data_IF_954157139638
#
_entry.id   IF_954157139638
#
_cell.length_a   1.000
_cell.length_b   1.000
_cell.length_c   1.000
_cell.angle_alpha   90.00
_cell.angle_beta   90.00
_cell.angle_gamma   90.00
#
_symmetry.space_group_name_H-M   'P 1'
#
loop_
_entity.id
_entity.type
_entity.pdbx_description
1 polymer ?
#
# COMPACT_ATOMS: atom_id res chain seq x y z
N UNK A 1 -0.98 -2.81 -18.33
CA UNK A 1 0.06 -1.81 -17.29
C UNK A 1 1.21 -2.76 -16.86
N UNK A 2 2.64 -2.93 -17.13
CA UNK A 2 3.38 -3.90 -16.78
C UNK A 2 3.25 -3.84 -15.38
N UNK A 3 3.66 -4.90 -14.69
CA UNK A 3 3.64 -5.24 -13.47
C UNK A 3 4.92 -5.02 -12.82
N UNK A 4 5.14 -4.35 -11.81
CA UNK A 4 6.66 -4.57 -10.81
C UNK A 4 7.32 -5.85 -10.73
N UNK A 5 8.23 -5.99 -10.71
CA UNK A 5 8.83 -7.11 -10.61
C UNK A 5 9.91 -7.50 -9.03
N UNK A 6 9.96 -6.64 -8.40
CA UNK A 6 10.14 -6.47 -6.51
C UNK A 6 9.53 -6.95 -5.75
N UNK A 7 10.13 -7.24 -4.55
CA UNK A 7 9.55 -7.64 -3.74
C UNK A 7 9.41 -6.94 -2.59
N UNK A 8 7.78 -6.96 -1.68
CA UNK A 8 7.95 -5.73 -0.54
C UNK A 8 8.07 -6.55 0.70
N UNK A 9 8.39 -5.82 1.86
CA UNK A 9 9.11 -6.73 3.20
C UNK A 9 7.65 -5.85 3.89
N UNK A 10 6.89 -6.69 4.71
CA UNK A 10 6.11 -6.29 5.75
C UNK A 10 6.05 -6.44 7.23
N UNK A 11 6.56 -5.51 8.00
CA UNK A 11 7.05 -5.62 9.18
C UNK A 11 5.82 -6.69 10.53
N UNK A 12 6.48 -7.07 11.32
CA UNK A 12 5.82 -7.34 12.15
C UNK A 12 4.32 -6.75 12.83
N UNK A 13 4.87 -5.71 13.13
CA UNK A 13 3.76 -4.48 13.70
C UNK A 13 2.88 -4.14 12.70
N UNK A 14 2.72 -4.30 11.52
CA UNK A 14 1.99 -4.08 10.00
C UNK A 14 1.40 -5.37 10.06
N UNK A 15 2.24 -6.40 9.72
CA UNK A 15 1.53 -7.61 9.83
C UNK A 15 0.80 -8.28 10.72
N UNK A 16 0.69 -8.52 11.75
CA UNK A 16 -0.26 -8.64 13.22
C UNK A 16 -0.95 -7.15 13.31
N UNK A 17 -1.55 -6.46 12.92
CA UNK A 17 -2.23 -5.12 13.39
C UNK A 17 -3.68 -6.05 12.86
N UNK A 18 -4.58 -6.38 13.94
CA UNK A 18 -5.38 -6.77 14.11
C UNK A 18 -6.57 -5.39 13.39
N UNK A 19 -6.50 -3.75 13.42
CA UNK A 19 -7.32 -2.83 12.94
C UNK A 19 -6.83 -2.54 11.81
N UNK A 20 -5.78 -2.98 11.14
CA UNK A 20 -5.83 -3.22 9.16
C UNK A 20 -6.36 -4.10 8.80
N UNK A 21 -7.12 -4.03 7.72
CA UNK A 21 -7.41 -4.70 7.05
C UNK A 21 -6.30 -5.59 5.90
N UNK A 22 -6.38 -6.58 5.60
CA UNK A 22 -5.12 -7.57 4.72
C UNK A 22 -4.97 -6.60 3.25
N UNK A 23 -6.05 -5.69 2.70
CA UNK A 23 -5.46 -5.15 1.80
C UNK A 23 -4.65 -4.04 1.81
N UNK A 24 -5.25 -3.23 3.44
CA UNK A 24 -4.08 -1.84 3.73
C UNK A 24 -3.12 -2.29 3.52
N UNK A 25 -2.66 -3.85 4.50
CA UNK A 25 -1.43 -4.18 4.69
C UNK A 25 -0.31 -4.13 3.77
N UNK A 26 -1.25 -4.71 2.59
CA UNK A 26 -0.31 -5.22 1.22
C UNK A 26 -0.21 -3.79 0.47
N UNK A 27 -1.23 -2.53 0.96
CA UNK A 27 -0.84 -1.04 0.24
C UNK A 27 -0.01 -0.65 0.80
N UNK A 28 0.29 -0.73 2.33
CA UNK A 28 1.59 -0.46 2.78
C UNK A 28 2.53 -0.92 2.80
N UNK A 29 2.98 -1.95 2.35
CA UNK A 29 4.14 -2.85 2.12
C UNK A 29 4.73 -2.16 0.14
N UNK A 30 3.82 -2.08 -0.08
CA UNK A 30 3.71 -1.47 -1.88
C UNK A 30 4.54 -0.46 -1.84
N UNK A 31 3.90 0.63 -0.96
CA UNK A 31 4.30 2.07 -0.35
C UNK A 31 5.62 1.80 -0.21
N UNK A 32 5.80 1.58 1.04
CA UNK A 32 6.83 1.73 2.19
C UNK A 32 8.47 0.81 0.82
N UNK A 33 8.09 -0.49 -0.31
CA UNK A 33 8.77 -0.40 -1.21
C UNK A 33 9.10 0.46 -2.21
N UNK A 34 8.41 1.22 -2.74
CA UNK A 34 8.65 2.17 -3.64
C UNK A 34 9.70 3.50 -2.91
N UNK A 35 9.35 3.23 -1.69
CA UNK A 35 9.90 4.97 -0.98
C UNK A 35 11.53 4.02 -0.36
N UNK A 36 11.53 2.87 -0.22
CA UNK A 36 13.03 2.29 -0.25
C UNK A 36 13.87 2.49 -1.68
N UNK A 37 13.01 2.09 -2.50
CA UNK A 37 13.74 2.17 -4.03
C UNK A 37 13.96 3.25 -4.81
N UNK A 38 13.38 4.21 -4.35
CA UNK A 38 13.35 5.65 -5.08
C UNK A 38 13.80 6.56 -4.07
N UNK A 39 13.47 6.37 -2.85
CA UNK A 39 13.70 7.59 -1.47
C UNK A 39 12.29 8.51 -1.22
N UNK A 40 11.49 8.27 -2.74
CA UNK A 40 10.48 8.87 -2.61
C UNK A 40 8.74 7.94 -3.33
N UNK A 41 7.69 8.05 -2.47
CA UNK A 41 6.51 7.65 -3.42
C UNK A 41 5.60 8.09 -4.50
N UNK A 42 5.97 8.58 -5.61
CA UNK A 42 5.25 9.37 -6.51
C UNK A 42 4.18 8.72 -7.04
N UNK A 43 3.53 7.61 -6.72
CA UNK A 43 2.36 6.91 -7.23
C UNK A 43 1.17 7.33 -6.51
N UNK A 44 0.41 7.61 -7.59
CA UNK A 44 -0.62 8.28 -6.88
C UNK A 44 -2.05 7.00 -6.91
N UNK A 45 -3.32 7.33 -6.00
CA UNK A 45 -4.77 6.55 -6.04
C UNK A 45 -4.69 5.75 -6.97
N UNK A 46 -4.66 6.60 -8.57
CA UNK A 46 -4.82 5.98 -9.56
C UNK A 46 -3.62 4.54 -10.38
N UNK A 47 -2.66 5.21 -10.04
CA UNK A 47 -1.59 3.83 -9.68
C UNK A 47 -2.22 2.27 -9.29
N UNK A 48 -1.88 2.70 -7.82
CA UNK A 48 -2.21 1.31 -7.20
C UNK A 48 -3.81 1.44 -7.77
N UNK A 49 -4.67 1.70 -7.80
CA UNK A 49 -5.67 1.12 -8.64
C UNK A 49 -5.84 0.64 -9.61
N UNK A 50 -4.84 0.46 -10.84
CA UNK A 50 -4.70 -0.22 -11.95
C UNK A 50 -3.56 -1.77 -11.07
N UNK A 51 -2.94 -0.79 -10.62
CA UNK A 51 -2.00 -2.28 -9.76
C UNK A 51 -2.58 -3.15 -9.67
N UNK A 52 -4.09 -2.97 -8.63
CA UNK A 52 -4.64 -4.18 -7.81
C UNK A 52 -5.89 -4.59 -8.45
N UNK A 53 -6.41 -4.11 -9.81
CA UNK A 53 -7.31 -3.96 -9.71
C UNK A 53 -8.90 -3.51 -9.10
N UNK A 54 -8.52 -2.73 -8.41
CA UNK A 54 -9.64 -2.12 -7.35
C UNK A 54 -10.02 -0.79 -8.01
N UNK A 55 -11.35 -0.47 -7.24
CA UNK A 55 -11.89 1.69 -7.56
C UNK A 55 -10.49 2.00 -6.90
N UNK A 56 -10.16 3.79 -7.45
CA UNK A 56 -9.64 4.81 -6.69
C UNK A 56 -10.25 4.72 -5.51
N UNK A 57 -11.80 4.54 -5.62
CA UNK A 57 -12.51 4.77 -3.86
C UNK A 57 -11.95 3.98 -2.91
N UNK A 58 -11.59 2.78 -3.07
CA UNK A 58 -11.29 1.42 -2.29
C UNK A 58 -10.27 1.74 -2.29
N UNK A 59 -9.24 2.03 -2.40
CA UNK A 59 -7.85 2.30 -2.52
C UNK A 59 -7.70 3.64 -1.68
N UNK A 60 -8.41 5.19 -1.97
CA UNK A 60 -8.75 5.68 -0.96
C UNK A 60 -9.07 5.63 0.67
N UNK A 61 -10.08 4.68 0.28
CA UNK A 61 -10.29 3.64 1.72
C UNK A 61 -9.48 3.09 2.68
N UNK A 62 -8.27 2.62 2.20
CA UNK A 62 -7.37 1.67 2.79
C UNK A 62 -6.29 2.42 3.08
N UNK A 63 -6.08 3.84 2.56
CA UNK A 63 -5.03 4.85 2.82
C UNK A 63 -5.44 5.21 4.32
N UNK A 64 -6.93 5.79 4.06
CA UNK A 64 -7.58 6.37 5.29
C UNK A 64 -7.34 5.55 6.46
N UNK A 65 -7.45 4.37 6.06
CA UNK A 65 -7.41 3.25 7.49
C UNK A 65 -6.17 3.37 7.82
N UNK A 66 -4.87 2.90 6.84
CA UNK A 66 -3.70 3.16 7.26
C UNK A 66 -3.47 4.65 8.31
N UNK A 67 -4.21 5.54 7.66
CA UNK A 67 -4.19 7.05 8.23
C UNK A 67 -4.51 6.86 9.88
N UNK A 68 -5.44 6.77 9.88
CA UNK A 68 -6.20 6.61 11.03
C UNK A 68 -5.77 5.66 12.20
N UNK A 69 -5.02 5.06 11.78
CA UNK A 69 -3.81 3.58 12.92
C UNK A 69 -2.64 4.29 12.45
N UNK A 70 -1.92 5.56 12.21
CA UNK A 70 -0.83 5.86 12.12
C UNK A 70 0.00 5.64 11.86
N UNK A 71 0.16 5.16 10.20
CA UNK A 71 0.85 4.71 9.27
C UNK A 71 1.35 5.69 8.37
#
# INVERSE_FOLDING_TARGET
>A
MKQPNYYAIISAEVRYDKNLTPHAKLLYAEITALLNMNGECFATNRYFSNLYSKSVVTISKWISELSANGY
#
